data_IF_451356088911
#
_entry.id   IF_451356088911
#
_cell.length_a   1.000
_cell.length_b   1.000
_cell.length_c   1.000
_cell.angle_alpha   90.00
_cell.angle_beta   90.00
_cell.angle_gamma   90.00
#
_symmetry.space_group_name_H-M   'P 1'
#
loop_
_entity.id
_entity.type
_entity.pdbx_description
1 polymer ?
#
# COMPACT_ATOMS: atom_id res chain seq x y z
N UNK A 1 -50.44 6.57 -9.88
CA UNK A 1 -50.06 5.62 -8.78
C UNK A 1 -50.33 4.48 -9.55
N UNK A 2 -49.12 3.18 -9.20
CA UNK A 2 -49.58 1.55 -9.23
C UNK A 2 -48.07 1.28 -8.82
N UNK A 3 -47.68 -0.33 -9.25
CA UNK A 3 -46.27 -1.15 -9.25
C UNK A 3 -46.12 -1.32 -10.69
N UNK A 4 -44.95 -0.90 -11.12
CA UNK A 4 -44.45 -0.93 -12.12
C UNK A 4 -43.20 -1.98 -12.10
N UNK A 5 -42.97 -2.64 -13.37
CA UNK A 5 -41.52 -3.16 -12.73
C UNK A 5 -40.53 -3.01 -13.80
N UNK A 6 -39.29 -3.22 -13.16
CA UNK A 6 -37.76 -3.22 -14.04
C UNK A 6 -37.49 -4.29 -14.12
N UNK A 7 -36.85 -4.91 -15.67
CA UNK A 7 -36.05 -5.75 -15.61
C UNK A 7 -35.07 -5.87 -16.41
N UNK A 8 -34.26 -6.98 -15.88
CA UNK A 8 -32.74 -6.26 -16.24
C UNK A 8 -32.91 -7.31 -17.67
N UNK A 9 -32.54 -7.23 -19.03
CA UNK A 9 -31.70 -8.24 -19.79
C UNK A 9 -30.83 -8.04 -20.24
N UNK A 10 -29.82 -9.06 -20.01
CA UNK A 10 -29.04 -9.22 -20.80
C UNK A 10 -28.88 -9.95 -22.07
N UNK A 11 -28.46 -9.96 -23.46
CA UNK A 11 -29.21 -10.53 -24.27
C UNK A 11 -27.53 -11.68 -24.62
N UNK A 12 -27.60 -12.73 -25.12
CA UNK A 12 -26.90 -13.76 -25.40
C UNK A 12 -25.31 -12.66 -26.27
N UNK A 13 -24.41 -13.10 -25.81
CA UNK A 13 -23.23 -11.84 -26.53
C UNK A 13 -22.18 -12.94 -26.76
N UNK A 14 -21.19 -13.09 -27.81
CA UNK A 14 -20.43 -13.36 -27.82
C UNK A 14 -18.92 -12.30 -27.69
N UNK A 15 -17.85 -12.59 -26.61
CA UNK A 15 -16.23 -11.78 -26.03
C UNK A 15 -15.59 -12.28 -26.44
N UNK A 16 -14.57 -11.83 -27.39
CA UNK A 16 -13.29 -12.48 -27.26
C UNK A 16 -12.34 -11.74 -26.79
N UNK A 17 -11.99 -12.73 -25.64
CA UNK A 17 -10.44 -11.97 -24.56
C UNK A 17 -9.88 -12.33 -25.75
N UNK A 18 -8.91 -11.47 -25.43
CA UNK A 18 -7.75 -11.36 -26.20
C UNK A 18 -6.18 -11.20 -25.34
N UNK A 19 -6.39 -11.03 -23.87
CA UNK A 19 -5.91 -11.13 -22.61
C UNK A 19 -6.14 -11.88 -21.77
N UNK A 20 -5.07 -12.80 -21.49
CA UNK A 20 -5.84 -14.03 -20.14
C UNK A 20 -6.04 -12.61 -18.70
N UNK A 21 -6.93 -13.06 -18.42
CA UNK A 21 -6.98 -12.43 -17.20
C UNK A 21 -6.64 -13.06 -15.86
N UNK A 22 -6.11 -11.93 -14.76
CA UNK A 22 -5.46 -12.26 -13.68
C UNK A 22 -6.10 -13.61 -12.99
N UNK A 23 -7.25 -13.09 -13.10
CA UNK A 23 -8.96 -13.69 -11.82
C UNK A 23 -9.34 -14.62 -12.23
N UNK A 24 -9.12 -15.23 -14.04
CA UNK A 24 -9.92 -16.18 -14.39
C UNK A 24 -9.25 -16.17 -15.56
N UNK A 25 -7.99 -17.09 -15.32
CA UNK A 25 -7.02 -16.93 -16.70
C UNK A 25 -7.21 -18.63 -17.69
N UNK A 26 -8.74 -18.86 -17.33
CA UNK A 26 -9.79 -19.67 -18.14
C UNK A 26 -10.37 -19.10 -18.94
N UNK A 27 -10.24 -17.77 -18.85
CA UNK A 27 -11.19 -17.14 -19.76
C UNK A 27 -9.96 -16.68 -20.57
N UNK A 28 -10.07 -17.37 -21.98
CA UNK A 28 -9.17 -16.65 -23.25
C UNK A 28 -10.06 -17.10 -24.50
N UNK A 29 -9.97 -16.19 -25.80
CA UNK A 29 -10.40 -16.81 -26.84
C UNK A 29 -11.72 -16.46 -26.92
N UNK A 30 -12.49 -16.58 -27.69
CA UNK A 30 -14.26 -15.90 -27.96
C UNK A 30 -15.00 -17.12 -27.09
N UNK A 31 -15.65 -16.43 -26.21
CA UNK A 31 -16.41 -16.74 -25.44
C UNK A 31 -17.92 -16.42 -25.41
N UNK A 32 -19.11 -16.96 -25.62
CA UNK A 32 -19.84 -16.98 -25.63
C UNK A 32 -20.56 -16.81 -24.32
N UNK A 33 -21.20 -15.55 -23.98
CA UNK A 33 -21.90 -15.03 -22.57
C UNK A 33 -23.65 -15.39 -23.04
N UNK A 34 -24.15 -16.44 -22.23
CA UNK A 34 -25.39 -16.66 -22.56
C UNK A 34 -26.25 -15.86 -22.16
N UNK A 35 -27.46 -15.80 -22.17
CA UNK A 35 -28.43 -14.72 -22.16
C UNK A 35 -29.20 -14.88 -20.80
N UNK A 36 -29.22 -13.50 -19.55
CA UNK A 36 -29.34 -13.87 -18.30
C UNK A 36 -30.45 -12.60 -18.35
N UNK A 37 -32.08 -12.87 -17.60
CA UNK A 37 -33.16 -12.25 -17.61
C UNK A 37 -33.13 -11.88 -16.06
N UNK A 38 -32.98 -10.90 -14.89
CA UNK A 38 -33.39 -10.83 -14.18
C UNK A 38 -34.71 -10.90 -13.07
N UNK A 39 -34.95 -11.39 -11.98
CA UNK A 39 -36.02 -11.35 -11.68
C UNK A 39 -36.89 -9.95 -12.09
N UNK A 40 -38.06 -10.00 -11.98
CA UNK A 40 -38.85 -8.59 -11.93
C UNK A 40 -38.99 -7.96 -10.83
N UNK A 41 -37.93 -7.18 -10.47
CA UNK A 41 -38.36 -6.00 -9.41
C UNK A 41 -39.53 -4.96 -9.43
N UNK A 42 -39.84 -4.66 -8.34
CA UNK A 42 -41.27 -3.74 -7.93
C UNK A 42 -41.44 -2.57 -7.34
N UNK A 43 -41.38 -1.75 -8.62
CA UNK A 43 -41.39 -0.40 -8.35
C UNK A 43 -42.79 0.19 -7.89
N UNK A 44 -42.70 0.12 -6.90
CA UNK A 44 -44.60 0.51 -6.09
C UNK A 44 -44.13 2.17 -6.02
N UNK A 45 -44.81 3.37 -7.59
CA UNK A 45 -45.32 4.36 -7.32
C UNK A 45 -46.37 4.84 -6.52
N UNK A 46 -45.90 5.20 -5.12
CA UNK A 46 -47.31 5.94 -4.03
C UNK A 46 -47.58 7.65 -4.32
N UNK A 47 -48.31 8.26 -4.00
CA UNK A 47 -48.97 9.63 -4.11
C UNK A 47 -47.70 10.08 -3.41
N UNK A 48 -47.57 9.72 -1.66
CA UNK A 48 -46.94 10.18 -0.52
C UNK A 48 -45.67 10.00 -1.00
N UNK A 49 -44.53 11.23 -0.82
CA UNK A 49 -43.35 11.15 -0.73
C UNK A 49 -42.83 10.45 0.42
N UNK A 50 -41.91 9.35 0.22
CA UNK A 50 -40.71 8.37 0.94
C UNK A 50 -40.23 9.29 1.76
N UNK A 51 -40.21 9.48 3.27
CA UNK A 51 -39.38 10.74 3.58
C UNK A 51 -38.26 10.35 3.31
N UNK A 52 -37.62 11.97 2.85
CA UNK A 52 -36.43 12.41 2.44
C UNK A 52 -35.33 11.39 3.86
N UNK A 53 -34.21 10.82 3.18
CA UNK A 53 -33.77 10.10 4.49
C UNK A 53 -33.12 11.50 5.80
N UNK A 54 -33.26 11.60 6.27
CA UNK A 54 -33.21 12.99 7.21
C UNK A 54 -31.34 13.20 7.24
N UNK A 55 -31.74 14.78 7.67
CA UNK A 55 -30.24 15.02 7.82
C UNK A 55 -29.71 14.70 9.11
N UNK A 56 -28.14 14.81 9.68
CA UNK A 56 -27.55 14.44 10.85
C UNK A 56 -27.57 15.61 11.67
N UNK A 57 -28.42 16.17 13.04
CA UNK A 57 -28.22 17.55 13.53
C UNK A 57 -26.81 17.98 13.66
N UNK A 58 -26.58 18.33 14.17
CA UNK A 58 -25.14 19.75 14.21
C UNK A 58 -24.91 18.72 16.17
N UNK A 59 -23.54 18.83 15.92
CA UNK A 59 -23.50 17.60 17.15
C UNK A 59 -23.58 19.14 18.67
N UNK A 60 -23.92 18.90 19.95
CA UNK A 60 -23.95 19.25 20.72
C UNK A 60 -22.91 19.78 21.49
N UNK A 61 -21.77 18.59 21.18
CA UNK A 61 -20.31 18.47 22.14
C UNK A 61 -19.10 19.17 20.85
N UNK A 62 -18.38 19.40 21.73
CA UNK A 62 -16.74 20.02 21.17
C UNK A 62 -16.83 18.77 19.45
N UNK A 63 -17.28 18.81 18.46
CA UNK A 63 -16.83 17.83 17.65
C UNK A 63 -14.91 18.40 17.33
N UNK A 64 -14.20 16.94 18.00
CA UNK A 64 -12.75 16.87 17.70
C UNK A 64 -12.14 15.58 16.66
N UNK A 65 -12.98 15.02 15.49
CA UNK A 65 -12.30 13.74 14.36
C UNK A 65 -13.10 14.73 13.33
N UNK A 66 -12.07 14.35 12.39
CA UNK A 66 -12.94 14.74 10.79
C UNK A 66 -14.59 14.16 10.80
N UNK A 67 -15.15 15.26 9.51
CA UNK A 67 -16.33 15.27 9.77
C UNK A 67 -16.78 13.98 8.59
N UNK A 68 -17.91 12.89 8.91
CA UNK A 68 -17.94 11.70 8.27
C UNK A 68 -18.32 12.46 6.98
N UNK A 69 -17.61 12.09 5.40
CA UNK A 69 -18.77 12.87 4.60
C UNK A 69 -20.33 12.69 4.11
N UNK A 70 -20.75 11.08 4.96
CA UNK A 70 -21.60 11.20 4.80
C UNK A 70 -22.92 11.93 5.82
N UNK A 71 -22.50 13.04 6.39
CA UNK A 71 -22.63 13.87 7.60
C UNK A 71 -23.23 15.64 6.84
N UNK A 72 -23.74 15.58 5.18
CA UNK A 72 -24.08 16.45 4.60
C UNK A 72 -24.24 18.07 5.17
N UNK A 73 -25.27 17.50 6.10
CA UNK A 73 -25.37 18.64 6.68
C UNK A 73 -24.57 19.77 7.10
N UNK A 74 -23.15 19.25 7.36
CA UNK A 74 -21.97 19.53 8.66
C UNK A 74 -21.56 20.39 8.04
N UNK A 75 -21.50 21.27 6.43
CA UNK A 75 -20.94 21.75 5.36
C UNK A 75 -20.53 23.23 5.97
N UNK A 76 -21.04 23.53 7.43
CA UNK A 76 -20.98 24.89 8.27
C UNK A 76 -19.38 24.62 8.37
N UNK A 77 -18.65 23.41 8.55
CA UNK A 77 -17.28 23.85 8.99
C UNK A 77 -16.18 24.43 8.92
N UNK A 78 -16.71 25.56 7.70
CA UNK A 78 -15.58 26.54 7.31
C UNK A 78 -14.20 26.21 7.29
N UNK A 79 -14.52 26.05 5.77
CA UNK A 79 -13.37 26.12 5.04
C UNK A 79 -13.08 27.42 3.63
N UNK A 80 -11.92 27.55 3.69
CA UNK A 80 -11.92 29.15 2.85
C UNK A 80 -10.37 28.56 2.18
N UNK A 81 -10.49 29.15 0.75
CA UNK A 81 -9.56 28.40 -0.17
C UNK A 81 -8.66 30.00 -0.43
N UNK A 82 -9.38 30.91 -0.25
CA UNK A 82 -9.08 32.35 -0.34
C UNK A 82 -9.17 33.44 1.34
N UNK A 83 -8.56 34.50 1.16
CA UNK A 83 -9.33 35.74 2.16
C UNK A 83 -11.03 35.91 1.29
N UNK A 84 -12.38 35.97 2.09
CA UNK A 84 -12.97 35.88 2.00
C UNK A 84 -13.02 37.34 1.61
N UNK A 85 -14.49 38.32 0.56
CA UNK A 85 -14.32 39.55 0.20
C UNK A 85 -14.69 39.93 1.64
N UNK A 86 -14.26 41.35 1.59
CA UNK A 86 -14.46 41.96 3.59
C UNK A 86 -14.43 41.12 3.96
N UNK A 87 -13.64 40.20 4.35
CA UNK A 87 -13.14 39.33 5.90
C UNK A 87 -14.83 38.77 6.28
N UNK A 88 -15.63 38.61 5.73
CA UNK A 88 -16.92 37.93 5.95
C UNK A 88 -17.08 36.92 5.42
N UNK A 89 -17.34 36.08 6.41
CA UNK A 89 -17.00 34.29 6.18
C UNK A 89 -18.81 33.90 6.56
N UNK A 90 -19.71 33.74 5.48
CA UNK A 90 -20.96 33.57 5.48
C UNK A 90 -21.28 32.07 5.67
N UNK A 91 -21.85 31.38 6.77
CA UNK A 91 -22.39 30.26 6.97
C UNK A 91 -21.35 29.37 7.53
N UNK A 92 -20.21 29.68 8.25
CA UNK A 92 -19.59 29.41 9.40
C UNK A 92 -20.13 29.67 10.47
N UNK A 93 -20.19 28.49 11.50
CA UNK A 93 -20.29 28.91 12.92
C UNK A 93 -19.26 28.79 13.31
N UNK A 94 -18.84 29.87 14.02
CA UNK A 94 -17.78 30.24 14.27
C UNK A 94 -17.78 29.73 16.15
N UNK A 95 -16.76 28.99 16.54
CA UNK A 95 -16.87 28.41 17.73
C UNK A 95 -16.45 29.80 18.84
N UNK A 96 -17.89 29.86 20.48
CA UNK A 96 -17.19 30.49 21.24
C UNK A 96 -16.02 30.19 22.07
N UNK A 97 -15.19 29.64 21.78
CA UNK A 97 -14.52 28.64 22.89
C UNK A 97 -12.22 28.36 22.62
N UNK A 98 -11.43 28.62 22.59
CA UNK A 98 -10.34 28.30 22.47
C UNK A 98 -10.47 27.24 21.75
N UNK A 99 -9.14 26.75 20.10
CA UNK A 99 -9.23 25.39 19.55
C UNK A 99 -8.04 24.55 19.97
N UNK A 100 -8.62 23.15 20.16
CA UNK A 100 -7.35 22.46 20.15
C UNK A 100 -7.23 21.51 18.98
N UNK A 101 -6.87 21.83 17.82
CA UNK A 101 -6.87 21.00 16.18
C UNK A 101 -6.13 19.65 16.44
N UNK A 102 -6.24 18.97 15.75
CA UNK A 102 -5.92 17.53 15.75
C UNK A 102 -4.44 17.20 15.61
N UNK A 103 -3.61 16.49 16.21
CA UNK A 103 -2.67 16.37 16.35
C UNK A 103 -1.58 15.89 14.82
N UNK A 104 -2.23 15.20 14.38
CA UNK A 104 -1.59 14.04 13.26
C UNK A 104 -2.88 14.34 12.10
N UNK A 105 -3.00 14.43 11.06
CA UNK A 105 -4.02 13.88 9.58
C UNK A 105 -3.98 12.77 9.73
N UNK A 106 -5.23 12.55 9.09
CA UNK A 106 -5.53 10.99 8.80
C UNK A 106 -4.89 10.34 7.95
N UNK A 107 -4.57 11.42 6.74
CA UNK A 107 -3.68 11.21 5.54
C UNK A 107 -2.82 11.84 5.04
N UNK A 108 -1.44 12.14 5.00
CA UNK A 108 -0.77 13.09 4.76
C UNK A 108 0.00 12.66 3.38
N UNK A 109 -0.23 13.99 2.44
CA UNK A 109 0.40 13.72 1.61
C UNK A 109 -0.74 12.23 -0.18
N UNK A 110 -1.75 12.88 0.38
CA UNK A 110 -2.39 12.42 -0.84
C UNK A 110 -3.00 13.63 -1.29
N UNK A 111 -3.22 13.86 -2.48
CA UNK A 111 -3.29 15.05 -3.29
C UNK A 111 -4.24 16.11 -2.69
N UNK A 112 -4.96 15.93 -1.93
CA UNK A 112 -5.47 16.56 -0.69
C UNK A 112 -4.57 16.84 0.22
N UNK A 113 -4.06 17.75 1.15
CA UNK A 113 -3.54 17.64 2.18
C UNK A 113 -3.96 17.97 3.26
N UNK A 114 -5.34 17.29 3.58
CA UNK A 114 -6.34 17.76 4.33
C UNK A 114 -7.04 16.22 4.69
N UNK A 115 -6.62 15.22 4.01
CA UNK A 115 -6.60 13.85 4.79
C UNK A 115 -8.56 13.60 4.77
N UNK A 116 -9.31 13.49 4.46
CA UNK A 116 -10.60 12.69 4.67
C UNK A 116 -11.69 14.26 5.10
N UNK A 117 -13.04 14.03 5.36
CA UNK A 117 -13.81 14.62 6.28
C UNK A 117 -14.20 15.59 4.91
N UNK A 118 -15.71 16.40 5.00
CA UNK A 118 -16.07 17.51 3.73
C UNK A 118 -15.28 18.57 4.22
N UNK A 119 -15.55 18.89 3.02
CA UNK A 119 -14.91 20.44 1.84
C UNK A 119 -15.30 21.38 2.98
N UNK A 120 -16.82 21.84 2.88
CA UNK A 120 -17.49 22.45 3.64
C UNK A 120 -16.91 24.01 2.93
N UNK A 121 -17.82 24.85 3.88
CA UNK A 121 -17.63 26.37 3.76
C UNK A 121 -18.08 26.74 1.95
N UNK A 122 -19.11 27.90 1.41
CA UNK A 122 -19.79 28.27 0.25
C UNK A 122 -18.51 29.05 -0.50
N UNK A 123 -18.05 28.28 -1.62
CA UNK A 123 -17.18 29.42 -2.43
C UNK A 123 -17.82 29.55 -3.65
N UNK A 124 -18.40 30.73 -4.19
CA UNK A 124 -18.99 31.46 -5.02
C UNK A 124 -18.61 31.07 -6.45
N UNK A 125 -18.74 30.70 -7.20
CA UNK A 125 -18.92 30.28 -9.04
C UNK A 125 -18.15 28.98 -8.76
N UNK A 126 -18.12 28.12 -8.05
CA UNK A 126 -17.43 27.10 -7.61
C UNK A 126 -18.38 25.73 -8.00
N UNK A 127 -18.72 24.76 -8.44
CA UNK A 127 -19.24 23.63 -8.48
C UNK A 127 -19.64 22.76 -7.34
N UNK A 128 -20.55 22.98 -6.58
CA UNK A 128 -21.10 22.23 -5.14
C UNK A 128 -19.98 22.08 -4.67
N UNK A 129 -18.94 22.70 -4.33
CA UNK A 129 -17.86 22.03 -3.71
C UNK A 129 -18.02 21.69 -2.08
N UNK A 130 -18.90 22.58 -1.41
CA UNK A 130 -19.42 22.94 -0.36
C UNK A 130 -19.64 21.37 0.62
N UNK A 131 -20.39 20.59 -0.25
CA UNK A 131 -21.67 19.17 0.07
C UNK A 131 -20.52 18.11 -0.36
N UNK A 132 -19.38 18.38 -0.60
CA UNK A 132 -17.98 17.12 -1.18
C UNK A 132 -17.46 16.67 -0.17
N UNK A 133 -16.57 15.70 -0.43
CA UNK A 133 -15.62 14.96 1.09
C UNK A 133 -14.01 15.19 0.27
N UNK A 134 -13.07 15.63 1.40
CA UNK A 134 -11.74 15.68 0.76
C UNK A 134 -11.74 13.92 0.53
N UNK A 135 -10.99 13.65 -0.09
CA UNK A 135 -10.62 12.16 -0.63
C UNK A 135 -10.87 10.96 0.41
N UNK A 136 -12.02 10.77 -0.33
CA UNK A 136 -12.19 9.37 0.57
C UNK A 136 -11.17 8.24 0.57
N UNK A 137 -10.46 7.96 -0.08
CA UNK A 137 -9.42 6.90 -0.20
C UNK A 137 -9.76 5.81 -0.91
N UNK A 138 -8.62 5.03 -1.51
CA UNK A 138 -8.49 4.05 -2.10
C UNK A 138 -9.73 3.09 -3.06
N UNK A 139 -10.03 4.07 -4.05
CA UNK A 139 -10.35 3.24 -5.23
C UNK A 139 -9.36 3.02 -6.29
N UNK A 140 -8.73 2.21 -6.16
CA UNK A 140 -7.27 1.83 -6.54
C UNK A 140 -6.18 2.96 -6.24
N UNK A 141 -6.24 3.49 -5.70
CA UNK A 141 -4.87 4.79 -5.42
C UNK A 141 -4.20 4.29 -4.57
N UNK A 142 -4.05 3.35 -3.70
CA UNK A 142 -2.67 2.21 -3.09
C UNK A 142 -2.44 3.37 -1.85
N UNK A 143 -3.38 4.09 -1.20
CA UNK A 143 -2.74 5.37 -0.16
C UNK A 143 -1.79 4.35 0.97
N UNK A 144 -2.06 3.07 1.17
CA UNK A 144 -1.70 2.58 2.17
C UNK A 144 -0.69 0.77 1.84
N UNK A 145 -0.34 1.04 0.69
CA UNK A 145 0.84 -0.11 -0.09
C UNK A 145 2.26 -0.07 0.38
N UNK A 146 2.28 -1.64 0.43
CA UNK A 146 4.01 -1.71 1.54
C UNK A 146 3.86 -1.60 2.79
N UNK A 147 3.02 -1.77 3.70
CA UNK A 147 3.04 -1.73 4.99
C UNK A 147 3.91 -2.61 6.10
N UNK A 148 4.45 -2.22 7.40
CA UNK A 148 5.46 -3.93 7.65
C UNK A 148 4.94 -3.24 9.23
N UNK A 149 4.48 -4.70 9.84
CA UNK A 149 4.43 -3.94 11.51
C UNK A 149 5.40 -5.04 11.80
N UNK A 150 6.90 -4.32 12.69
CA UNK A 150 7.74 -5.02 13.40
C UNK A 150 8.10 -4.48 14.74
N UNK A 151 8.02 -5.48 15.57
CA UNK A 151 8.55 -4.77 17.20
C UNK A 151 7.45 -3.76 18.15
N UNK A 152 6.12 -3.53 17.68
CA UNK A 152 5.46 -2.65 17.79
C UNK A 152 5.40 -1.48 17.11
N UNK A 153 5.79 -1.17 16.08
CA UNK A 153 6.28 -0.38 15.05
C UNK A 153 5.98 -0.60 13.91
N UNK A 154 4.98 0.31 13.25
CA UNK A 154 4.13 0.26 12.46
C UNK A 154 4.91 1.34 10.93
N UNK A 155 6.00 0.51 10.12
CA UNK A 155 5.97 1.47 8.70
C UNK A 155 5.66 1.32 7.59
N UNK A 156 4.93 2.46 6.80
CA UNK A 156 4.26 2.71 6.02
C UNK A 156 5.30 3.42 5.00
N UNK A 157 5.03 3.68 3.59
CA UNK A 157 5.32 4.79 2.90
C UNK A 157 3.89 5.99 2.96
N UNK A 158 4.80 7.17 3.11
CA UNK A 158 3.90 8.00 3.25
C UNK A 158 3.53 8.34 2.21
N UNK A 159 3.17 8.41 1.51
CA UNK A 159 2.67 8.76 -0.14
C UNK A 159 2.45 8.12 -0.87
N UNK A 160 1.25 8.39 -1.75
CA UNK A 160 1.15 7.47 -3.02
C UNK A 160 1.63 6.83 -3.73
N UNK A 161 1.81 5.70 -4.18
CA UNK A 161 2.59 5.08 -5.13
C UNK A 161 2.87 5.89 -6.64
N UNK A 162 1.74 6.63 -7.06
CA UNK A 162 2.11 7.09 -8.20
C UNK A 162 2.77 8.43 -8.18
N UNK A 163 3.22 8.83 -9.73
CA UNK A 163 4.33 9.70 -9.68
C UNK A 163 6.14 8.72 -9.23
N UNK A 164 5.95 7.61 -8.64
CA UNK A 164 7.58 6.90 -8.40
C UNK A 164 8.52 7.45 -8.21
N UNK A 165 9.50 7.72 -9.01
CA UNK A 165 10.74 7.96 -9.21
C UNK A 165 10.79 9.61 -9.38
N UNK A 166 9.73 10.18 -9.19
CA UNK A 166 9.38 11.70 -9.93
C UNK A 166 9.04 12.37 -8.98
N UNK A 167 8.75 11.75 -7.57
CA UNK A 167 8.40 12.56 -6.73
C UNK A 167 9.06 11.89 -5.68
N UNK A 168 8.97 12.77 -4.34
CA UNK A 168 9.30 12.18 -3.40
C UNK A 168 8.38 10.93 -2.72
N UNK A 169 9.47 9.92 -1.84
CA UNK A 169 9.23 8.45 -1.57
C UNK A 169 9.37 8.43 -0.61
N UNK A 170 8.83 8.79 0.94
CA UNK A 170 9.01 8.64 2.19
C UNK A 170 8.21 7.62 2.91
N UNK A 171 9.56 6.88 4.11
CA UNK A 171 8.95 6.01 4.70
C UNK A 171 9.18 6.26 6.03
N UNK A 172 7.90 6.15 6.70
CA UNK A 172 7.65 6.72 8.09
C UNK A 172 7.67 5.33 9.27
N UNK A 173 8.06 5.80 10.44
CA UNK A 173 7.80 4.53 12.03
C UNK A 173 7.35 5.29 12.22
N UNK A 174 6.28 4.54 13.29
CA UNK A 174 5.13 5.00 14.17
C UNK A 174 5.11 3.65 15.14
N UNK A 175 4.87 4.21 16.58
CA UNK A 175 4.85 3.41 17.39
C UNK A 175 3.79 3.10 18.10
N UNK A 176 2.83 2.04 17.32
CA UNK A 176 1.35 1.51 17.10
C UNK A 176 0.83 1.95 18.79
N UNK A 177 1.72 2.04 19.68
CA UNK A 177 0.62 2.26 21.06
C UNK A 177 0.15 4.16 21.37
N UNK A 178 1.43 4.41 21.20
CA UNK A 178 1.57 5.96 21.08
C UNK A 178 0.93 7.20 20.17
N UNK A 179 0.95 5.93 18.70
CA UNK A 179 1.23 7.12 17.24
C UNK A 179 2.14 7.87 17.50
N UNK A 180 3.16 8.28 18.10
CA UNK A 180 4.60 9.03 17.79
C UNK A 180 5.34 8.43 16.95
N UNK A 181 5.71 9.17 16.15
CA UNK A 181 6.58 9.27 14.33
C UNK A 181 7.75 8.96 15.49
N UNK A 182 8.48 7.94 14.96
CA UNK A 182 9.89 7.34 15.52
C UNK A 182 11.20 8.22 14.77
N UNK A 183 10.95 8.27 13.62
CA UNK A 183 11.48 8.76 12.36
C UNK A 183 10.40 8.98 11.32
N UNK A 184 10.85 9.55 10.03
CA UNK A 184 10.81 9.84 8.81
C UNK A 184 11.93 9.69 8.13
N UNK A 185 12.34 9.10 7.16
CA UNK A 185 13.38 8.69 5.57
C UNK A 185 12.90 8.44 4.23
N UNK A 186 13.80 9.28 3.67
CA UNK A 186 13.89 9.30 2.18
C UNK A 186 14.82 7.70 1.77
N UNK A 187 14.17 6.97 1.43
CA UNK A 187 15.08 6.08 0.77
C UNK A 187 15.59 6.05 -1.28
N UNK A 188 15.76 7.64 -1.13
CA UNK A 188 16.60 8.03 -2.57
C UNK A 188 15.14 7.75 -3.69
N UNK A 189 14.17 7.62 -3.08
CA UNK A 189 12.75 7.82 -4.15
C UNK A 189 12.24 6.24 -4.34
N UNK A 190 12.90 5.48 -3.62
CA UNK A 190 12.27 4.26 -3.55
C UNK A 190 11.29 3.85 -2.16
N UNK A 191 10.46 2.68 -2.25
CA UNK A 191 9.45 2.76 -1.56
C UNK A 191 9.63 1.54 -0.34
N UNK A 192 9.01 1.29 0.65
CA UNK A 192 8.71 0.08 1.04
C UNK A 192 7.98 -1.08 0.59
N UNK A 193 8.58 -2.14 0.86
CA UNK A 193 7.95 -3.50 -0.18
C UNK A 193 7.64 -4.60 0.66
N UNK A 194 8.40 -4.13 1.65
CA UNK A 194 8.69 -5.49 2.95
C UNK A 194 9.20 -5.47 4.17
N UNK A 195 9.24 -6.24 4.83
CA UNK A 195 9.72 -6.13 5.98
C UNK A 195 10.50 -7.77 6.12
N UNK A 196 11.62 -7.95 7.16
CA UNK A 196 12.10 -9.22 7.40
C UNK A 196 12.72 -9.44 8.99
N UNK A 197 12.43 -10.69 9.62
CA UNK A 197 12.65 -10.77 11.03
C UNK A 197 13.92 -12.01 10.53
N UNK A 198 15.16 -11.28 10.26
CA UNK A 198 15.66 -13.08 10.33
C UNK A 198 16.75 -13.14 11.87
N UNK A 199 16.18 -14.23 12.19
CA UNK A 199 17.17 -15.16 13.31
C UNK A 199 18.18 -15.95 12.65
N UNK A 200 19.48 -15.21 13.84
CA UNK A 200 20.81 -15.50 13.79
C UNK A 200 21.29 -16.31 14.71
N UNK A 201 22.04 -17.41 14.86
CA UNK A 201 22.07 -18.04 15.31
C UNK A 201 23.55 -19.16 15.19
N UNK A 202 24.67 -18.78 15.63
CA UNK A 202 25.64 -19.18 15.22
C UNK A 202 26.85 -19.58 16.69
N UNK A 203 27.79 -20.25 16.43
CA UNK A 203 28.96 -20.11 17.54
C UNK A 203 29.35 -18.90 17.72
N UNK A 204 29.40 -17.68 17.52
CA UNK A 204 30.08 -16.27 17.44
C UNK A 204 28.97 -15.31 18.01
N UNK A 205 27.78 -15.32 17.11
CA UNK A 205 26.39 -14.32 17.19
C UNK A 205 25.40 -14.80 17.44
N UNK A 206 24.16 -14.34 18.49
CA UNK A 206 23.22 -14.87 18.33
C UNK A 206 21.94 -13.61 18.58
N UNK A 207 21.12 -12.99 17.46
CA UNK A 207 20.37 -12.07 17.28
C UNK A 207 19.32 -12.16 16.37
N UNK A 208 17.92 -11.73 16.38
CA UNK A 208 17.01 -11.55 15.60
C UNK A 208 16.76 -10.16 14.63
N UNK A 209 17.74 -9.67 13.80
CA UNK A 209 17.63 -8.84 13.13
C UNK A 209 16.49 -8.02 11.98
N UNK A 210 15.82 -7.09 12.60
CA UNK A 210 14.71 -6.42 12.01
C UNK A 210 15.30 -5.72 10.51
N UNK A 211 14.81 -6.27 9.38
CA UNK A 211 15.35 -5.32 7.86
C UNK A 211 13.75 -4.92 7.68
N UNK A 212 13.57 -3.70 6.74
CA UNK A 212 12.76 -3.06 5.75
C UNK A 212 13.64 -3.00 4.83
N UNK A 213 13.02 -3.63 3.63
CA UNK A 213 13.44 -3.96 2.33
C UNK A 213 12.82 -2.73 1.21
N UNK A 214 13.49 -2.01 0.73
CA UNK A 214 12.99 -1.47 -0.91
C UNK A 214 13.47 -1.85 -2.36
N UNK A 215 12.90 -2.02 -2.91
CA UNK A 215 13.39 -2.59 -3.96
C UNK A 215 13.61 -1.96 -5.63
N UNK A 216 14.66 -1.40 -6.17
CA UNK A 216 14.94 -0.64 -7.86
C UNK A 216 15.24 -1.28 -8.55
N UNK A 217 15.17 -1.26 -9.92
CA UNK A 217 15.83 -1.10 -10.91
C UNK A 217 17.18 -0.43 -11.48
N UNK A 218 17.85 -0.70 -11.81
CA UNK A 218 18.54 0.25 -12.79
C UNK A 218 19.47 -0.60 -13.45
N UNK A 219 19.27 -0.19 -15.36
CA UNK A 219 19.74 -0.84 -16.12
C UNK A 219 19.63 -2.39 -16.17
N UNK A 220 18.34 -2.63 -15.84
CA UNK A 220 18.00 -3.54 -16.02
C UNK A 220 17.87 -4.75 -14.97
N UNK A 221 19.00 -4.58 -14.13
CA UNK A 221 19.20 -4.83 -12.93
C UNK A 221 18.58 -4.62 -11.38
N UNK A 222 17.53 -6.15 -11.33
CA UNK A 222 16.76 -5.46 -9.77
C UNK A 222 17.87 -5.31 -8.57
N UNK A 223 17.98 -4.77 -7.92
CA UNK A 223 18.52 -4.40 -6.62
C UNK A 223 17.31 -4.74 -5.22
N UNK A 224 17.86 -4.87 -4.26
CA UNK A 224 16.79 -5.26 -2.86
C UNK A 224 17.88 -4.46 -1.83
N UNK A 225 17.21 -2.95 -1.47
CA UNK A 225 18.21 -2.39 -0.56
C UNK A 225 17.62 -2.74 0.91
N UNK A 226 18.46 -3.05 1.75
CA UNK A 226 18.37 -3.64 3.52
C UNK A 226 18.71 -2.05 4.32
N UNK A 227 17.19 -2.06 4.96
CA UNK A 227 17.41 -0.79 5.94
C UNK A 227 16.94 -1.32 7.62
N UNK A 228 18.16 -0.83 8.19
CA UNK A 228 17.45 -1.16 10.02
C UNK A 228 16.33 -0.78 10.10
N UNK A 229 15.42 -1.57 10.91
CA UNK A 229 14.08 -1.20 11.24
C UNK A 229 14.01 -0.61 12.24
N UNK A 230 15.15 0.12 13.08
CA UNK A 230 14.89 0.76 14.75
C UNK A 230 15.13 2.61 13.98
N UNK A 231 16.39 2.67 13.28
CA UNK A 231 16.45 4.19 12.52
C UNK A 231 16.62 4.36 10.99
N UNK A 232 15.59 3.21 9.78
CA UNK A 232 15.70 3.65 8.75
C UNK A 232 16.69 3.72 8.05
N UNK A 233 17.99 3.44 8.59
CA UNK A 233 19.36 3.39 7.58
C UNK A 233 19.64 2.45 6.99
N UNK A 234 20.03 2.71 5.69
CA UNK A 234 21.17 1.74 5.28
C UNK A 234 21.78 0.89 5.75
N UNK A 235 21.52 -0.52 5.19
CA UNK A 235 22.70 -1.40 6.04
C UNK A 235 23.71 -2.22 4.70
N UNK A 236 22.93 -2.72 3.74
CA UNK A 236 23.44 -3.04 2.54
C UNK A 236 22.57 -3.14 1.24
N UNK A 237 23.12 -3.70 0.37
CA UNK A 237 21.81 -4.20 -0.91
C UNK A 237 22.26 -5.67 -1.60
N UNK A 238 21.65 -6.53 -2.46
CA UNK A 238 21.81 -7.34 -2.95
C UNK A 238 21.05 -6.55 -4.32
N UNK A 239 22.26 -7.24 -5.22
CA UNK A 239 21.72 -6.86 -6.83
C UNK A 239 21.69 -7.64 -7.37
N UNK A 240 21.08 -8.19 -8.76
CA UNK A 240 20.78 -9.32 -9.65
C UNK A 240 19.96 -10.48 -8.44
N UNK A 241 18.97 -9.84 -7.72
CA UNK A 241 18.06 -10.63 -6.97
C UNK A 241 16.72 -11.13 -8.10
N UNK A 242 16.29 -12.55 -8.22
CA UNK A 242 16.03 -12.97 -9.16
C UNK A 242 14.23 -12.47 -8.86
N UNK A 243 13.11 -12.56 -9.86
CA UNK A 243 12.05 -12.66 -9.73
C UNK A 243 11.34 -13.95 -9.42
N UNK A 244 10.07 -14.24 -8.64
CA UNK A 244 9.98 -15.00 -8.39
C UNK A 244 8.61 -15.09 -6.97
N UNK A 245 8.49 -16.29 -6.76
CA UNK A 245 7.63 -16.75 -5.36
C UNK A 245 8.46 -16.40 -4.14
N UNK A 246 7.92 -15.49 -3.60
CA UNK A 246 8.72 -14.99 -2.40
C UNK A 246 8.25 -15.87 -0.90
N UNK A 247 8.68 -16.60 -0.05
CA UNK A 247 8.44 -17.18 1.02
C UNK A 247 9.90 -16.57 1.95
N UNK A 248 9.01 -17.02 3.03
CA UNK A 248 10.20 -16.95 4.44
C UNK A 248 10.26 -18.08 5.26
N UNK A 249 11.73 -18.79 5.54
CA UNK A 249 11.86 -19.89 6.16
C UNK A 249 11.85 -19.58 7.40
N UNK A 250 12.48 -20.94 8.14
CA UNK A 250 11.90 -20.89 9.61
C UNK A 250 12.95 -19.88 10.21
N UNK A 251 14.00 -19.44 9.73
CA UNK A 251 14.64 -18.45 10.83
C UNK A 251 14.17 -16.92 9.90
N UNK A 252 13.80 -16.82 9.09
CA UNK A 252 13.16 -15.60 8.28
C UNK A 252 14.19 -15.13 7.60
N UNK A 253 14.74 -15.90 6.90
CA UNK A 253 15.40 -15.62 5.80
C UNK A 253 14.74 -15.52 4.29
N UNK A 254 14.98 -15.29 3.78
CA UNK A 254 13.98 -14.85 2.41
C UNK A 254 14.72 -15.94 1.37
N UNK A 255 13.51 -16.37 1.00
CA UNK A 255 13.58 -17.83 -0.25
C UNK A 255 12.75 -17.20 -1.28
N UNK A 256 13.40 -17.42 -3.06
CA UNK A 256 13.11 -17.15 -3.90
C UNK A 256 12.74 -18.54 -4.86
N UNK A 257 11.47 -18.79 -4.91
CA UNK A 257 11.24 -19.89 -5.65
C UNK A 257 10.68 -19.22 -7.20
N UNK A 258 11.72 -19.18 -8.55
CA UNK A 258 11.56 -19.11 -9.45
C UNK A 258 10.94 -20.54 -10.65
N UNK A 259 10.07 -20.43 -10.78
CA UNK A 259 9.19 -21.41 -12.17
C UNK A 259 9.25 -20.74 -13.48
N UNK A 260 9.99 -21.51 -14.32
CA UNK A 260 10.02 -20.84 -15.83
C UNK A 260 9.08 -22.57 -16.28
N UNK A 261 7.85 -22.62 -16.87
CA UNK A 261 7.21 -23.75 -17.63
C UNK A 261 7.33 -23.62 -19.00
N UNK A 262 7.92 -22.52 -19.56
CA UNK A 262 7.86 -22.58 -20.90
C UNK A 262 9.04 -23.30 -21.25
N UNK A 263 10.52 -22.84 -20.58
CA UNK A 263 11.60 -23.37 -20.68
C UNK A 263 12.23 -24.46 -20.06
N UNK A 264 10.92 -24.99 -18.98
CA UNK A 264 11.15 -26.18 -18.14
C UNK A 264 12.15 -26.31 -17.05
N UNK A 265 12.33 -25.61 -16.50
CA UNK A 265 13.09 -25.10 -15.31
C UNK A 265 12.65 -24.64 -14.00
N UNK A 266 13.30 -24.56 -12.78
CA UNK A 266 12.67 -23.88 -11.35
C UNK A 266 14.30 -23.77 -10.38
N UNK A 267 14.35 -23.04 -10.13
CA UNK A 267 15.20 -22.22 -9.02
C UNK A 267 14.87 -22.28 -7.76
N UNK A 268 15.59 -22.70 -6.36
CA UNK A 268 15.86 -21.83 -5.25
C UNK A 268 16.66 -21.33 -5.00
N UNK A 269 16.52 -19.89 -4.35
CA UNK A 269 16.93 -18.56 -4.03
C UNK A 269 17.25 -18.66 -2.17
N UNK A 270 18.07 -18.04 -1.78
CA UNK A 270 17.89 -17.85 -0.31
C UNK A 270 19.17 -16.62 0.02
N UNK A 271 18.17 -15.68 0.82
CA UNK A 271 19.31 -14.54 0.95
C UNK A 271 20.13 -14.78 1.86
N UNK A 272 20.43 -15.82 2.58
CA UNK A 272 21.49 -15.92 4.04
C UNK A 272 22.79 -16.97 3.08
N UNK A 273 22.13 -17.72 1.89
CA UNK A 273 23.08 -18.54 1.19
C UNK A 273 24.21 -17.01 0.41
N UNK A 274 23.61 -16.19 -0.15
CA UNK A 274 24.33 -14.77 -0.26
C UNK A 274 25.41 -14.68 0.35
N UNK A 275 25.20 -14.20 1.42
CA UNK A 275 26.52 -14.31 2.57
C UNK A 275 27.13 -15.08 2.94
N UNK A 276 26.33 -16.16 3.16
CA UNK A 276 27.40 -17.44 3.37
C UNK A 276 28.54 -17.51 2.12
N UNK A 277 28.27 -17.83 0.85
CA UNK A 277 28.78 -18.15 -0.19
C UNK A 277 29.65 -16.83 -0.56
N UNK A 278 29.51 -15.68 -0.47
CA UNK A 278 30.23 -14.63 -0.53
C UNK A 278 31.49 -14.47 0.67
N UNK A 279 31.11 -14.78 1.96
CA UNK A 279 32.35 -15.35 3.04
C UNK A 279 33.02 -16.26 2.81
N UNK A 280 32.62 -17.32 2.38
CA UNK A 280 33.44 -18.50 1.50
C UNK A 280 34.49 -18.04 0.19
N UNK A 281 34.11 -17.20 -0.32
CA UNK A 281 35.09 -16.89 -1.30
C UNK A 281 35.65 -15.74 -1.08
N UNK A 282 35.49 -15.13 -0.47
CA UNK A 282 36.46 -14.00 0.34
C UNK A 282 37.46 -14.60 1.06
N UNK A 283 37.16 -15.45 2.42
CA UNK A 283 37.87 -16.19 3.07
C UNK A 283 37.97 -17.55 3.27
N UNK A 284 37.30 -18.35 2.65
CA UNK A 284 37.65 -20.14 2.98
C UNK A 284 36.76 -20.02 3.57
N UNK A 285 36.09 -21.70 3.27
CA UNK A 285 34.96 -22.65 3.93
C UNK A 285 35.02 -22.23 5.66
N UNK A 286 36.16 -21.96 5.97
CA UNK A 286 36.59 -22.11 7.95
C UNK A 286 36.71 -20.55 8.48
N UNK A 287 36.13 -20.35 9.70
CA UNK A 287 36.97 -19.31 10.23
C UNK A 287 35.99 -18.76 11.31
N UNK A 288 36.12 -18.08 12.24
CA UNK A 288 35.64 -17.01 13.33
C UNK A 288 34.46 -16.20 12.49
N UNK A 289 34.54 -15.54 11.45
CA UNK A 289 34.14 -14.74 10.48
C UNK A 289 33.00 -15.23 10.05
N UNK A 290 32.86 -16.72 10.04
CA UNK A 290 31.35 -17.28 9.37
C UNK A 290 30.09 -17.67 10.71
N UNK A 291 30.59 -17.00 11.75
CA UNK A 291 29.76 -16.96 12.80
C UNK A 291 28.94 -15.83 13.37
N UNK A 292 29.51 -14.52 11.98
CA UNK A 292 28.85 -13.38 12.12
C UNK A 292 27.61 -13.30 10.89
N UNK A 293 26.75 -13.01 10.72
CA UNK A 293 25.51 -12.33 9.54
C UNK A 293 26.50 -11.46 8.90
N UNK A 294 26.00 -10.44 8.86
CA UNK A 294 26.55 -9.12 7.99
C UNK A 294 27.42 -8.65 8.04
N UNK A 295 28.59 -8.58 9.37
CA UNK A 295 30.00 -8.17 9.50
C UNK A 295 30.53 -8.15 8.16
N UNK A 296 31.58 -7.44 8.04
CA UNK A 296 32.22 -6.91 6.86
C UNK A 296 31.38 -6.57 5.90
N UNK A 297 30.12 -6.83 5.79
CA UNK A 297 29.44 -6.63 4.07
C UNK A 297 28.47 -5.15 4.78
N UNK A 298 28.21 -4.67 5.38
CA UNK A 298 27.21 -3.39 5.92
C UNK A 298 28.15 -2.46 5.10
N UNK A 299 27.31 -1.75 4.48
CA UNK A 299 27.83 -0.77 3.38
C UNK A 299 28.49 -0.87 1.89
N UNK A 300 27.49 -2.57 1.50
CA UNK A 300 28.23 -3.31 0.43
C UNK A 300 27.50 -3.52 -0.02
N UNK A 301 27.10 -3.67 -1.76
CA UNK A 301 25.97 -4.73 -2.74
C UNK A 301 26.83 -5.63 -2.72
N UNK A 302 25.64 -6.86 -2.76
CA UNK A 302 26.48 -8.70 -2.35
C UNK A 302 25.53 -9.11 -4.12
N UNK A 303 26.47 -9.84 -4.89
CA UNK A 303 25.60 -10.24 -5.99
C UNK A 303 24.69 -11.62 -5.45
N UNK A 304 23.52 -11.19 -5.72
CA UNK A 304 22.52 -12.42 -5.33
C UNK A 304 21.91 -13.83 -6.06
N UNK A 305 23.04 -13.72 -7.22
CA UNK A 305 22.91 -15.02 -7.93
C UNK A 305 23.86 -15.70 -6.96
N UNK A 306 24.76 -15.52 -5.92
CA UNK A 306 25.48 -16.74 -4.73
C UNK A 306 24.37 -16.76 -3.94
N UNK A 307 23.01 -16.65 -4.13
CA UNK A 307 21.83 -17.38 -3.45
C UNK A 307 21.50 -18.39 -4.12
N UNK A 308 21.85 -18.64 -5.39
CA UNK A 308 20.63 -20.09 -5.66
C UNK A 308 21.49 -21.46 -5.32
N UNK A 309 20.78 -21.90 -4.43
CA UNK A 309 20.72 -23.11 -3.86
C UNK A 309 20.65 -24.19 -4.55
N UNK A 310 19.77 -24.55 -5.79
CA UNK A 310 19.78 -25.35 -6.81
C UNK A 310 18.66 -24.70 -7.86
N UNK A 311 19.60 -25.52 -9.26
CA UNK A 311 18.48 -25.47 -10.49
C UNK A 311 18.06 -26.48 -10.96
N UNK A 312 16.71 -26.96 -11.06
CA UNK A 312 16.41 -27.93 -11.64
C UNK A 312 15.52 -27.95 -12.86
N UNK A 313 15.96 -29.04 -13.56
CA UNK A 313 15.01 -29.15 -14.82
C UNK A 313 13.40 -29.87 -14.79
N UNK A 314 12.32 -29.37 -15.04
CA UNK A 314 11.11 -29.92 -14.73
C UNK A 314 10.61 -30.17 -16.15
N UNK A 315 9.38 -31.11 -16.24
CA UNK A 315 8.22 -30.87 -17.28
C UNK A 315 8.23 -29.82 -17.58
N UNK A 316 7.83 -29.61 -19.17
CA UNK A 316 7.37 -27.94 -19.89
C UNK A 316 5.89 -28.26 -19.91
N UNK A 317 5.21 -27.31 -19.62
CA UNK A 317 3.30 -27.56 -19.42
C UNK A 317 2.80 -28.15 -18.30
N UNK A 318 3.19 -28.17 -17.45
CA UNK A 318 2.65 -28.95 -15.92
C UNK A 318 1.06 -27.77 -15.45
N UNK A 319 0.17 -28.25 -15.24
CA UNK A 319 -0.83 -27.73 -15.25
C UNK A 319 -1.37 -26.51 -14.58
#
# INVERSE_FOLDING_TARGET
MGTYYFQVHFPGQNYTWRVRTTRAPTLYGTIYYEPSTSEKYALVVQAEPTPKHPGFPLPQEFWTRPVDSQMREWWVAGNWLADPPGLYAPYNVGPETPHLLWAKPLIEGAISPLGGGLVGGYIPDTANVDDKGFETGDAYEGLFGGRVILGGVVYFNRYKADGGTRVEQEVVAVDIRTGEELWVRSWNRTRLVRGQLLYWDSFNYHAVFAYLIATRTVAGVTYWDFYEASTGRWVFSYSNVPSGTVVYGPKGEIIIYTVDLTRGWMTGWNSTHVVTQKRIADYGPTGSRHGSWIREYMGTTLDARLGIMWNKTIPKGLP
#
